data_IF_797117389019
#
_entry.id   IF_797117389019
#
_cell.length_a   1.000
_cell.length_b   1.000
_cell.length_c   1.000
_cell.angle_alpha   90.00
_cell.angle_beta   90.00
_cell.angle_gamma   90.00
#
_symmetry.space_group_name_H-M   'P 1'
#
loop_
_entity.id
_entity.type
_entity.pdbx_description
1 polymer ?
#
# COMPACT_ATOMS: atom_id res chain seq x y z
N UNK A 1 -2.73 3.14 13.58
CA UNK A 1 -0.99 3.25 13.89
C UNK A 1 -1.13 4.76 12.87
N UNK A 2 -0.23 5.51 13.09
CA UNK A 2 0.05 7.10 12.21
C UNK A 2 1.62 6.88 11.58
N UNK A 3 1.79 6.91 10.44
CA UNK A 3 2.95 6.17 9.89
C UNK A 3 3.27 7.80 9.42
N UNK A 4 5.07 8.38 9.45
CA UNK A 4 5.01 9.21 8.95
C UNK A 4 6.49 9.50 8.35
N UNK A 5 7.10 9.80 6.92
CA UNK A 5 7.34 9.67 6.02
C UNK A 5 8.37 11.24 5.86
N UNK A 6 9.53 11.44 6.16
CA UNK A 6 10.20 12.33 5.98
C UNK A 6 9.89 14.10 6.75
N UNK A 7 9.00 12.93 7.81
CA UNK A 7 7.97 14.54 8.91
C UNK A 7 6.66 14.41 7.87
N UNK A 8 6.23 14.18 6.96
CA UNK A 8 4.80 14.68 6.31
C UNK A 8 4.18 13.78 7.15
N UNK A 9 2.49 13.47 6.96
CA UNK A 9 1.69 12.33 7.34
C UNK A 9 1.13 12.04 6.68
N UNK A 10 1.26 10.66 6.53
CA UNK A 10 0.44 9.82 5.49
C UNK A 10 -1.23 9.69 5.27
N UNK A 11 -1.77 10.15 4.52
CA UNK A 11 -3.04 10.19 4.68
C UNK A 11 -3.76 8.65 3.97
N UNK A 12 -3.24 8.55 2.45
CA UNK A 12 -3.00 6.92 1.94
C UNK A 12 -2.17 6.81 1.05
N UNK A 13 -2.17 5.42 0.98
CA UNK A 13 -1.51 4.78 -0.05
C UNK A 13 -2.16 4.13 -0.94
N UNK A 14 -1.59 4.66 -2.67
CA UNK A 14 -2.14 4.21 -3.41
C UNK A 14 -1.10 3.49 -4.07
N UNK A 15 -1.36 1.60 -4.26
CA UNK A 15 -0.34 0.87 -4.72
C UNK A 15 -0.48 0.85 -6.53
N UNK A 16 0.14 0.50 -6.96
CA UNK A 16 0.31 0.75 -8.55
C UNK A 16 0.85 -0.63 -8.88
N UNK A 17 -0.33 -1.29 -9.15
CA UNK A 17 0.09 -2.87 -9.68
C UNK A 17 0.13 -3.09 -11.36
N UNK A 18 1.49 -3.85 -11.39
CA UNK A 18 1.64 -3.81 -12.95
C UNK A 18 1.60 -5.30 -13.19
N UNK A 19 1.48 -5.38 -14.18
CA UNK A 19 1.26 -6.47 -15.44
C UNK A 19 0.06 -7.73 -14.58
N UNK A 20 -0.11 -8.16 -15.30
CA UNK A 20 -1.46 -9.41 -15.39
C UNK A 20 -1.29 -10.11 -13.96
N UNK A 21 -0.07 -10.55 -13.28
CA UNK A 21 0.07 -11.25 -12.24
C UNK A 21 -0.13 -10.44 -10.43
N UNK A 22 -0.62 -9.18 -11.01
CA UNK A 22 -1.13 -8.38 -9.31
C UNK A 22 -0.28 -7.93 -8.91
N UNK A 23 1.61 -7.87 -9.57
CA UNK A 23 2.67 -7.43 -8.63
C UNK A 23 2.77 -5.77 -8.07
N UNK A 24 3.21 -5.61 -7.06
CA UNK A 24 3.19 -4.14 -6.93
C UNK A 24 4.39 -3.69 -7.46
N UNK A 25 4.54 -2.80 -8.31
CA UNK A 25 5.44 -1.58 -8.99
C UNK A 25 5.83 -0.46 -9.24
N UNK A 26 4.68 0.36 -8.05
CA UNK A 26 4.77 1.34 -7.56
C UNK A 26 4.42 1.31 -6.33
N UNK A 27 4.14 2.89 -5.54
CA UNK A 27 3.21 3.15 -4.72
C UNK A 27 3.47 5.37 -4.86
N UNK A 28 1.94 5.40 -4.91
CA UNK A 28 1.71 7.45 -4.39
C UNK A 28 1.19 7.07 -3.30
N UNK A 29 2.30 8.14 -2.41
CA UNK A 29 2.32 8.50 -0.95
C UNK A 29 1.19 9.96 -1.16
N UNK A 30 -0.11 9.81 -0.67
CA UNK A 30 -0.65 10.90 -0.74
C UNK A 30 -0.72 11.49 1.21
N UNK A 31 -0.48 12.38 1.62
CA UNK A 31 -0.39 13.48 2.48
C UNK A 31 -1.40 14.22 2.92
N UNK A 32 -1.56 14.46 4.20
CA UNK A 32 -2.61 15.14 4.75
C UNK A 32 -2.51 16.81 4.48
N UNK A 33 -1.45 16.91 3.98
CA UNK A 33 -1.21 18.47 3.58
C UNK A 33 -1.69 18.54 1.21
N UNK A 34 -2.29 17.81 1.51
CA UNK A 34 -2.18 17.53 -0.17
C UNK A 34 -1.43 17.52 -0.82
N UNK A 35 -0.07 17.38 -0.75
CA UNK A 35 1.26 16.84 -1.46
C UNK A 35 1.06 15.16 -1.79
N UNK A 36 1.94 14.54 -2.94
CA UNK A 36 1.91 13.48 -2.98
C UNK A 36 3.45 12.97 -3.62
N UNK A 37 3.61 11.76 -2.99
CA UNK A 37 5.02 11.39 -3.53
C UNK A 37 5.00 10.54 -4.23
N UNK A 38 5.46 10.02 -5.26
CA UNK A 38 5.50 8.55 -6.25
C UNK A 38 6.99 8.02 -5.88
N UNK A 39 6.55 6.69 -5.42
CA UNK A 39 7.90 5.89 -4.70
C UNK A 39 7.92 4.64 -6.25
N UNK A 40 9.10 4.25 -6.97
CA UNK A 40 9.53 3.38 -7.95
C UNK A 40 9.46 2.29 -7.27
N UNK A 41 9.74 0.98 -8.42
CA UNK A 41 9.76 0.00 -8.24
C UNK A 41 10.62 -0.64 -7.07
N UNK A 42 12.17 -0.17 -7.54
CA UNK A 42 13.31 -0.23 -6.67
C UNK A 42 13.44 0.93 -5.04
N UNK A 43 12.21 1.58 -4.53
CA UNK A 43 12.09 2.31 -3.65
C UNK A 43 11.73 0.80 -2.68
N UNK A 44 12.52 1.09 -1.41
CA UNK A 44 12.93 -0.13 -0.43
C UNK A 44 11.56 -0.56 0.16
N UNK A 45 10.53 0.70 0.15
CA UNK A 45 9.00 0.31 1.09
C UNK A 45 8.75 -0.30 0.01
N UNK A 46 8.44 -0.19 -1.51
CA UNK A 46 7.98 -1.20 -2.78
C UNK A 46 8.71 -2.19 -2.34
N UNK A 47 9.53 -2.52 -2.52
CA UNK A 47 10.63 -3.70 -2.22
C UNK A 47 10.08 -4.25 -0.88
N UNK A 48 10.07 -4.05 0.22
CA UNK A 48 9.00 -4.59 1.55
C UNK A 48 7.80 -5.13 1.26
N UNK A 49 7.29 -4.12 0.97
CA UNK A 49 5.94 -4.42 0.91
C UNK A 49 5.49 -5.49 -0.62
N UNK A 50 6.19 -5.55 -1.44
CA UNK A 50 6.32 -6.82 -2.60
C UNK A 50 6.42 -7.97 -1.40
N UNK A 51 7.64 -7.90 -0.87
CA UNK A 51 8.30 -9.26 -0.06
C UNK A 51 6.99 -9.38 0.51
N UNK A 52 6.21 -8.63 1.47
CA UNK A 52 5.40 -9.19 2.47
C UNK A 52 3.95 -9.76 0.94
N UNK A 53 3.59 -9.08 0.13
CA UNK A 53 2.74 -9.07 -1.13
C UNK A 53 3.31 -11.00 -1.24
N UNK A 54 4.34 -11.01 -1.46
CA UNK A 54 4.91 -12.51 -2.23
C UNK A 54 4.72 -13.33 -1.21
N UNK A 55 5.17 -13.14 0.30
CA UNK A 55 4.95 -14.07 1.41
C UNK A 55 3.32 -14.33 1.47
N UNK A 56 2.61 -13.81 1.48
CA UNK A 56 0.93 -13.26 1.41
C UNK A 56 0.26 -14.02 0.34
N UNK A 57 0.89 -14.34 -0.94
CA UNK A 57 0.36 -14.85 -2.17
C UNK A 57 -0.81 -15.62 -2.53
N UNK A 58 -0.58 -16.89 -1.01
CA UNK A 58 -1.98 -17.55 -1.37
C UNK A 58 -3.35 -17.02 0.26
N UNK A 59 -3.03 -15.63 0.58
CA UNK A 59 -3.35 -14.95 1.31
C UNK A 59 -3.85 -13.26 1.38
N UNK A 60 -3.89 -12.58 0.28
CA UNK A 60 -4.43 -11.46 -0.21
C UNK A 60 -5.89 -11.18 0.25
N UNK A 61 -6.83 -12.24 0.13
CA UNK A 61 -8.20 -11.37 0.83
C UNK A 61 -8.34 -11.83 2.13
N UNK A 62 -7.20 -12.94 2.38
CA UNK A 62 -7.36 -13.21 4.16
C UNK A 62 -6.84 -11.95 4.72
N UNK A 63 -6.24 -11.62 4.58
CA UNK A 63 -5.24 -10.35 5.13
C UNK A 63 -5.96 -9.09 4.82
N UNK A 64 -6.35 -8.90 3.84
CA UNK A 64 -7.75 -7.52 3.56
C UNK A 64 -8.93 -7.93 4.26
N UNK A 65 -8.83 -9.40 4.63
CA UNK A 65 -10.76 -8.80 5.54
C UNK A 65 -10.06 -9.07 7.16
N UNK A 66 -8.53 -9.03 7.31
CA UNK A 66 -8.47 -9.47 8.66
C UNK A 66 -8.09 -8.25 9.34
N UNK A 67 -7.58 -7.10 8.18
CA UNK A 67 -7.28 -6.08 8.62
C UNK A 67 -8.41 -5.08 8.43
N UNK A 68 -9.68 -5.74 7.67
CA UNK A 68 -10.86 -4.89 7.92
C UNK A 68 -11.75 -5.29 9.11
N UNK A 69 -11.67 -6.59 9.74
CA UNK A 69 -12.21 -6.93 10.92
C UNK A 69 -11.52 -5.73 11.93
N UNK A 70 -9.75 -6.29 12.03
CA UNK A 70 -8.94 -5.94 13.52
C UNK A 70 -8.79 -4.28 13.62
N UNK A 71 -8.81 -3.62 12.44
CA UNK A 71 -8.75 -1.92 12.12
C UNK A 71 -9.72 -1.05 11.84
N UNK A 72 -10.91 -1.62 11.84
CA UNK A 72 -12.18 -0.85 11.29
C UNK A 72 -11.50 -0.27 10.16
N UNK A 73 -10.91 -0.26 9.13
CA UNK A 73 -10.54 -0.04 7.84
C UNK A 73 -10.77 -0.21 6.65
N UNK A 74 -11.82 0.46 6.05
CA UNK A 74 -12.54 1.00 4.63
C UNK A 74 -11.67 0.75 3.76
N UNK A 75 -11.50 -0.48 2.81
CA UNK A 75 -10.83 0.17 1.52
C UNK A 75 -11.85 0.11 0.53
N UNK A 76 -12.03 1.49 0.12
CA UNK A 76 -12.98 2.22 -1.67
C UNK A 76 -11.89 1.81 -2.42
N UNK A 77 -12.17 0.68 -3.54
CA UNK A 77 -11.78 0.63 -4.50
C UNK A 77 -12.87 0.31 -5.46
N UNK A 78 -13.28 1.90 -6.05
CA UNK A 78 -13.86 1.77 -7.68
C UNK A 78 -12.95 0.93 -8.35
N UNK A 79 -13.24 0.17 -9.32
CA UNK A 79 -12.26 -0.40 -10.21
C UNK A 79 -12.77 0.66 -11.60
#
# INVERSE_FOLDING_TARGET
MRMKVRGKEIEKIVWELGDPDGRIWGAELIFTDGSSEILDADHPLVAIMRCLWDYFADTAERLEQRIKQEYEIEFDAEI
#
